data_IF_890864385035
#
_entry.id   IF_890864385035
#
_cell.length_a   1.000
_cell.length_b   1.000
_cell.length_c   1.000
_cell.angle_alpha   90.00
_cell.angle_beta   90.00
_cell.angle_gamma   90.00
#
_symmetry.space_group_name_H-M   'P 1'
#
loop_
_entity.id
_entity.type
_entity.pdbx_description
1 polymer ?
#
# COMPACT_ATOMS: atom_id res chain seq x y z
N UNK A 1 -5.93 22.66 -54.01
CA UNK A 1 -4.99 21.43 -53.54
C UNK A 1 -5.17 21.38 -52.08
N UNK A 2 -6.28 20.83 -51.14
CA UNK A 2 -5.79 20.90 -50.01
C UNK A 2 -5.59 19.98 -49.11
N UNK A 3 -4.89 19.64 -48.28
CA UNK A 3 -3.84 18.66 -47.67
C UNK A 3 -4.53 18.15 -46.27
N UNK A 4 -5.70 17.84 -45.91
CA UNK A 4 -6.12 17.07 -45.08
C UNK A 4 -5.33 17.07 -43.58
N UNK A 5 -4.70 17.94 -42.60
CA UNK A 5 -3.67 17.05 -41.76
C UNK A 5 -5.07 16.05 -40.75
N UNK A 6 -4.65 14.94 -40.85
CA UNK A 6 -5.22 14.08 -40.34
C UNK A 6 -4.66 14.02 -38.50
N UNK A 7 -5.55 14.10 -37.93
CA UNK A 7 -5.17 14.17 -36.20
C UNK A 7 -5.14 12.77 -36.14
N UNK A 8 -4.18 12.13 -35.35
CA UNK A 8 -4.23 10.33 -35.18
C UNK A 8 -4.87 10.64 -33.70
N UNK A 9 -5.72 10.26 -33.55
CA UNK A 9 -6.42 9.61 -32.14
C UNK A 9 -5.11 8.89 -30.72
N UNK A 10 -5.06 10.12 -30.07
CA UNK A 10 -3.99 9.67 -29.04
C UNK A 10 -4.46 8.16 -28.76
N UNK A 11 -3.89 6.92 -28.76
CA UNK A 11 -3.92 6.00 -27.97
C UNK A 11 -3.59 6.36 -26.37
N UNK A 12 -4.59 6.25 -25.08
CA UNK A 12 -4.31 6.00 -23.35
C UNK A 12 -2.99 5.21 -23.93
N UNK A 13 -1.58 5.69 -23.12
CA UNK A 13 -0.86 5.32 -22.54
C UNK A 13 -1.03 4.63 -21.44
N UNK A 14 -1.58 3.42 -21.31
CA UNK A 14 -1.39 2.80 -20.14
C UNK A 14 -0.36 2.59 -19.49
N UNK A 15 -0.19 3.09 -18.28
CA UNK A 15 1.38 3.66 -17.61
C UNK A 15 1.74 1.96 -17.12
N UNK A 16 2.18 1.16 -17.71
CA UNK A 16 3.05 -0.33 -17.11
C UNK A 16 3.12 -0.55 -15.66
N UNK A 17 2.47 -0.10 -14.87
CA UNK A 17 2.32 -0.50 -13.56
C UNK A 17 3.76 -2.12 -13.39
N UNK A 18 3.96 -2.19 -12.01
CA UNK A 18 5.11 -2.46 -11.78
C UNK A 18 4.17 -4.34 -11.56
N UNK A 19 4.42 -5.36 -12.19
CA UNK A 19 3.71 -6.53 -12.37
C UNK A 19 2.72 -6.51 -11.45
N UNK A 20 1.79 -6.78 -11.53
CA UNK A 20 0.36 -6.88 -10.81
C UNK A 20 -0.45 -5.93 -9.71
N UNK A 21 0.42 -4.46 -10.21
CA UNK A 21 -0.23 -3.73 -9.40
C UNK A 21 -1.81 -3.04 -9.62
N UNK A 22 -3.18 -2.52 -10.25
CA UNK A 22 -3.83 -2.08 -10.82
C UNK A 22 -4.64 -1.44 -10.01
N UNK A 23 -5.03 -0.23 -10.27
CA UNK A 23 -5.99 0.76 -9.87
C UNK A 23 -7.14 0.56 -10.76
N UNK A 24 -8.62 0.62 -10.09
CA UNK A 24 -9.81 0.86 -11.29
C UNK A 24 -9.82 2.07 -11.83
N UNK A 25 -10.45 2.01 -12.94
CA UNK A 25 -11.13 2.97 -13.52
C UNK A 25 -10.45 4.11 -14.23
N UNK A 26 -9.04 3.96 -14.69
CA UNK A 26 -8.03 5.00 -14.64
C UNK A 26 -7.65 5.64 -13.63
N UNK A 27 -7.65 5.15 -12.06
CA UNK A 27 -7.32 5.74 -11.12
C UNK A 27 -5.86 5.65 -10.96
N UNK A 28 -4.85 6.31 -10.20
CA UNK A 28 -3.89 6.21 -9.75
C UNK A 28 -3.71 6.41 -8.24
N UNK A 29 -4.80 6.57 -7.00
CA UNK A 29 -4.47 6.97 -6.09
C UNK A 29 -6.05 5.81 -5.98
N UNK A 30 -5.87 5.40 -4.16
CA UNK A 30 -7.20 5.27 -3.49
C UNK A 30 -7.55 5.35 -2.73
N UNK A 31 -7.87 6.15 -1.37
CA UNK A 31 -8.78 6.19 -0.60
C UNK A 31 -9.29 5.49 0.77
N UNK A 32 -8.28 4.86 1.41
CA UNK A 32 -8.91 3.76 2.59
C UNK A 32 -9.05 4.67 3.62
N UNK A 33 -10.19 4.23 4.58
CA UNK A 33 -10.09 4.30 6.13
C UNK A 33 -9.23 3.77 6.99
N UNK A 34 -8.28 4.48 8.30
CA UNK A 34 -7.57 3.21 8.64
C UNK A 34 -7.80 3.82 10.05
N UNK A 35 -7.70 3.02 11.35
CA UNK A 35 -7.73 3.50 12.53
C UNK A 35 -6.66 2.67 13.24
N UNK A 36 -6.09 3.07 14.58
CA UNK A 36 -5.46 3.16 15.46
C UNK A 36 -5.52 2.14 16.75
N UNK A 37 -5.13 1.37 17.28
CA UNK A 37 -4.32 0.50 18.44
C UNK A 37 -3.79 0.29 18.79
N UNK A 38 -3.57 0.88 19.60
CA UNK A 38 -2.00 0.95 20.70
C UNK A 38 -0.98 0.99 19.65
N UNK A 39 -0.99 2.91 19.36
CA UNK A 39 -0.29 3.25 18.44
C UNK A 39 0.28 2.48 17.38
N UNK A 40 -0.53 1.94 16.76
CA UNK A 40 -0.30 0.72 15.59
C UNK A 40 -1.66 1.35 14.70
N UNK A 41 -1.51 1.05 13.79
CA UNK A 41 -2.24 1.63 11.99
C UNK A 41 -2.44 0.48 11.42
N UNK A 42 -4.19 0.25 11.73
CA UNK A 42 -4.60 -0.42 10.96
C UNK A 42 -5.41 -0.45 9.66
N UNK A 43 -5.44 -0.92 8.50
CA UNK A 43 -6.20 -1.07 7.38
C UNK A 43 -7.27 -1.98 7.22
N UNK A 44 -8.13 -2.34 6.50
CA UNK A 44 -9.08 -3.08 6.08
C UNK A 44 -8.15 -3.69 4.34
N UNK A 45 -8.37 -5.07 3.86
CA UNK A 45 -7.95 -5.49 2.81
C UNK A 45 -8.69 -6.69 2.79
N UNK A 46 -8.95 -7.04 1.34
CA UNK A 46 -9.42 -8.80 1.67
C UNK A 46 -8.17 -9.43 0.64
N UNK A 47 -8.18 -10.43 0.89
CA UNK A 47 -7.40 -11.78 -0.07
C UNK A 47 -8.09 -12.95 -0.72
N UNK A 48 -7.64 -12.16 -1.96
CA UNK A 48 -8.41 -13.49 -3.02
C UNK A 48 -10.12 -13.02 -2.52
N UNK A 49 -11.02 -13.46 -2.41
CA UNK A 49 -12.29 -13.73 -1.89
C UNK A 49 -12.48 -13.30 -0.93
N UNK A 50 -12.02 -12.98 -0.08
CA UNK A 50 -12.53 -13.11 1.64
C UNK A 50 -12.89 -12.32 1.69
N UNK A 51 -13.75 -11.62 3.19
CA UNK A 51 -14.18 -10.74 3.82
C UNK A 51 -13.23 -10.12 3.77
N UNK A 52 -13.56 -8.68 4.15
CA UNK A 52 -12.28 -7.75 5.43
C UNK A 52 -11.60 -8.25 6.48
N UNK A 53 -10.45 -8.22 6.05
CA UNK A 53 -9.85 -8.61 7.51
C UNK A 53 -8.64 -7.16 7.61
N UNK A 54 -8.22 -7.11 8.89
CA UNK A 54 -7.41 -6.49 9.69
C UNK A 54 -6.35 -6.28 9.41
N UNK A 55 -5.60 -5.49 8.68
CA UNK A 55 -4.27 -5.32 8.44
C UNK A 55 -3.22 -4.55 8.96
N UNK A 56 -1.91 -5.33 9.81
CA UNK A 56 -1.08 -3.87 10.55
C UNK A 56 -0.60 -3.34 9.28
N UNK A 57 -0.14 -2.41 9.54
CA UNK A 57 0.48 -1.23 8.69
C UNK A 57 2.17 -1.67 9.31
N UNK A 58 2.90 -2.73 8.99
CA UNK A 58 4.27 -2.34 9.85
C UNK A 58 5.33 -2.46 8.50
N UNK A 59 6.00 -1.05 8.45
CA UNK A 59 7.24 -1.12 7.96
C UNK A 59 8.74 -1.26 7.79
N UNK A 60 8.67 -2.09 9.66
CA UNK A 60 9.50 -2.69 10.30
C UNK A 60 9.70 -3.90 9.70
N UNK A 61 8.75 -4.82 9.55
CA UNK A 61 8.45 -6.59 8.76
C UNK A 61 9.16 -6.03 8.00
N UNK A 62 9.71 -6.75 7.66
CA UNK A 62 10.89 -7.01 6.72
C UNK A 62 10.47 -8.30 5.58
N UNK A 63 9.80 -8.57 5.54
CA UNK A 63 9.12 -9.79 5.05
C UNK A 63 8.83 -9.39 3.80
N UNK A 64 8.79 -10.20 2.60
CA UNK A 64 8.23 -9.80 0.84
C UNK A 64 7.15 -10.05 1.03
N UNK A 65 5.86 -9.48 1.46
CA UNK A 65 4.46 -10.00 0.86
C UNK A 65 3.65 -9.21 1.83
N UNK A 66 2.68 -10.98 1.85
CA UNK A 66 1.57 -10.16 3.06
C UNK A 66 1.50 -11.32 4.36
N UNK A 67 1.54 -11.32 5.39
CA UNK A 67 1.68 -11.99 6.34
C UNK A 67 0.20 -12.69 7.07
N UNK A 68 -0.08 -13.94 6.95
CA UNK A 68 -1.51 -13.96 7.85
C UNK A 68 -1.04 -14.88 8.64
N UNK A 69 -1.92 -14.59 9.61
CA UNK A 69 -2.21 -15.19 10.79
C UNK A 69 -2.63 -16.59 10.73
N UNK A 70 -1.81 -17.49 11.36
CA UNK A 70 -2.07 -19.10 11.03
C UNK A 70 -3.69 -19.56 11.34
N UNK A 71 -4.55 -18.88 12.19
CA UNK A 71 -5.45 -19.04 12.27
C UNK A 71 -6.75 -18.87 11.41
N UNK A 72 -6.03 -17.75 11.04
CA UNK A 72 -7.29 -17.09 10.29
C UNK A 72 -7.17 -17.54 8.81
N UNK A 73 -5.39 -18.10 8.11
CA UNK A 73 -5.20 -18.76 7.13
C UNK A 73 -5.61 -20.67 6.82
N UNK A 74 -6.04 -20.65 8.26
CA UNK A 74 -6.62 -22.29 8.59
C UNK A 74 -8.26 -21.98 8.18
N UNK A 75 -8.98 -21.57 8.73
CA UNK A 75 -10.25 -20.95 8.90
C UNK A 75 -10.66 -20.61 7.81
N UNK A 76 -9.87 -19.89 6.88
CA UNK A 76 -10.40 -19.41 5.39
C UNK A 76 -9.88 -20.39 4.44
N UNK A 77 -9.00 -21.68 5.04
CA UNK A 77 -8.42 -22.61 3.53
C UNK A 77 -7.66 -21.79 2.71
N UNK A 78 -6.85 -20.59 3.14
CA UNK A 78 -6.00 -19.79 2.40
C UNK A 78 -4.88 -20.83 1.93
N UNK A 79 -4.50 -21.20 0.22
CA UNK A 79 -3.58 -22.00 0.06
C UNK A 79 -1.99 -20.94 0.70
N UNK A 80 -1.21 -21.64 0.57
CA UNK A 80 0.00 -21.24 0.40
C UNK A 80 0.43 -20.80 -0.91
N UNK A 81 0.53 -19.93 -1.70
CA UNK A 81 0.71 -19.90 -2.89
C UNK A 81 0.92 -18.54 -3.18
N UNK A 82 1.86 -18.13 -4.05
CA UNK A 82 2.83 -17.02 -4.11
C UNK A 82 1.34 -16.01 -5.41
N UNK A 83 0.02 -16.55 -5.92
CA UNK A 83 -0.38 -16.22 -6.81
C UNK A 83 -1.67 -14.94 -5.86
N UNK A 84 -1.20 -14.86 -5.16
CA UNK A 84 -2.76 -14.01 -4.07
C UNK A 84 -2.45 -12.60 -4.45
N UNK A 85 -4.42 -12.26 -4.76
CA UNK A 85 -4.82 -11.06 -4.80
C UNK A 85 -4.67 -10.27 -3.53
N UNK A 86 -4.36 -9.31 -3.19
CA UNK A 86 -4.53 -8.58 -2.33
C UNK A 86 -5.82 -6.82 -2.49
N UNK A 87 -6.55 -7.02 -1.69
CA UNK A 87 -7.42 -6.05 -2.38
C UNK A 87 -7.81 -4.75 -1.46
N UNK A 88 -7.25 -3.68 -1.76
CA UNK A 88 -7.18 -2.41 -0.62
C UNK A 88 -8.32 -1.58 -1.79
N UNK A 89 -9.57 -2.01 -1.31
CA UNK A 89 -10.85 -1.31 -2.62
C UNK A 89 -10.63 -1.20 -3.45
N UNK A 90 -10.50 -0.04 -4.47
CA UNK A 90 -9.95 -0.08 -5.85
C UNK A 90 -8.79 -0.64 -6.37
N UNK A 91 -7.89 -1.00 -5.57
CA UNK A 91 -6.73 -1.22 -5.99
C UNK A 91 -6.78 -2.97 -5.43
N UNK A 92 -5.89 -3.22 -6.52
CA UNK A 92 -5.67 -4.31 -7.09
C UNK A 92 -4.51 -4.96 -6.97
N UNK A 93 -3.57 -5.84 -5.71
CA UNK A 93 -2.22 -6.09 -5.68
C UNK A 93 -2.42 -7.30 -6.12
N UNK A 94 -2.32 -8.06 -7.23
CA UNK A 94 -1.75 -9.49 -7.59
C UNK A 94 -0.22 -9.98 -7.36
N UNK A 95 -0.51 -11.53 -7.14
CA UNK A 95 0.95 -11.85 -7.23
C UNK A 95 1.63 -11.90 -6.03
N UNK A 96 0.81 -11.54 -4.87
CA UNK A 96 1.33 -11.20 -3.88
C UNK A 96 1.88 -12.72 -3.11
N UNK A 97 2.90 -13.13 -2.57
CA UNK A 97 3.74 -14.35 -1.65
C UNK A 97 2.81 -13.77 -0.61
N UNK A 98 1.79 -14.91 -0.08
CA UNK A 98 1.50 -15.52 1.36
C UNK A 98 2.64 -15.89 2.60
N UNK A 99 2.73 -15.47 3.48
CA UNK A 99 3.30 -16.09 4.37
C UNK A 99 2.19 -16.05 6.19
N UNK A 100 2.21 -17.78 5.86
CA UNK A 100 1.41 -17.71 7.90
C UNK A 100 2.59 -17.63 8.67
N UNK A 101 2.22 -16.55 9.51
CA UNK A 101 2.89 -16.27 10.92
C UNK A 101 1.59 -16.75 12.22
N UNK A 102 2.56 -17.50 12.88
CA UNK A 102 1.92 -17.38 14.42
C UNK A 102 1.80 -16.03 15.25
N UNK A 103 1.28 -15.09 14.95
CA UNK A 103 1.23 -14.06 15.53
C UNK A 103 0.95 -14.03 16.86
N UNK A 104 2.42 -14.21 17.89
CA UNK A 104 2.40 -14.82 18.99
C UNK A 104 2.60 -13.26 19.72
N UNK A 105 3.17 -11.97 18.80
CA UNK A 105 3.77 -11.04 18.99
C UNK A 105 2.48 -9.75 19.14
N UNK A 106 0.92 -10.09 18.83
CA UNK A 106 0.19 -8.97 18.73
C UNK A 106 -0.50 -8.95 19.82
N UNK A 107 -0.21 -7.92 20.37
CA UNK A 107 -1.19 -7.99 21.90
C UNK A 107 -2.19 -8.11 21.48
N UNK A 108 -3.08 -9.43 22.89
CA UNK A 108 -4.09 -9.61 23.50
C UNK A 108 -5.49 -8.06 23.42
N UNK A 109 -6.65 -8.72 22.59
CA UNK A 109 -7.82 -7.63 22.45
C UNK A 109 -7.69 -7.06 21.18
N UNK A 110 -6.55 -6.99 20.41
CA UNK A 110 -7.33 -6.40 18.97
C UNK A 110 -6.87 -7.82 17.87
N UNK A 111 -8.02 -7.89 17.13
CA UNK A 111 -7.89 -9.02 16.16
C UNK A 111 -7.47 -8.49 14.83
N UNK A 112 -5.94 -9.20 14.60
CA UNK A 112 -5.09 -9.25 13.10
C UNK A 112 -4.81 -10.12 12.31
N UNK A 113 -5.37 -9.72 11.30
CA UNK A 113 -5.26 -10.87 10.56
C UNK A 113 -4.19 -11.27 9.87
N UNK A 114 -2.91 -10.37 10.15
CA UNK A 114 -1.92 -10.10 9.08
C UNK A 114 -1.23 -8.77 9.45
N UNK A 115 -0.01 -8.79 8.20
CA UNK A 115 0.59 -7.75 8.16
C UNK A 115 0.85 -7.40 7.11
N UNK A 116 1.22 -6.26 6.64
CA UNK A 116 1.51 -5.60 5.46
C UNK A 116 3.07 -5.11 5.45
N UNK A 117 3.99 -5.40 5.59
CA UNK A 117 5.48 -5.32 5.79
C UNK A 117 6.12 -4.23 4.35
N UNK A 118 6.90 -3.73 4.78
CA UNK A 118 7.81 -2.85 4.31
C UNK A 118 8.23 -3.44 2.62
N UNK A 119 8.08 -4.57 2.47
CA UNK A 119 8.22 -5.41 0.80
C UNK A 119 7.26 -5.02 0.10
N UNK A 120 5.52 -5.05 0.68
CA UNK A 120 4.60 -4.46 0.63
C UNK A 120 4.31 -2.90 -0.01
N UNK A 121 4.82 -2.46 1.44
CA UNK A 121 4.38 -0.65 1.04
C UNK A 121 5.38 0.36 0.53
N UNK A 122 6.52 -0.65 0.09
CA UNK A 122 7.66 0.23 -0.84
C UNK A 122 6.98 0.59 -2.52
N UNK A 123 6.22 0.03 -2.43
CA UNK A 123 5.39 -0.15 -4.03
C UNK A 123 4.51 1.25 -3.66
N UNK A 124 4.09 1.84 -2.69
CA UNK A 124 3.09 2.87 -2.76
C UNK A 124 4.31 4.81 -2.43
N UNK A 125 3.40 5.52 -2.88
CA UNK A 125 3.44 6.76 -1.73
C UNK A 125 1.88 6.79 -0.75
N UNK A 126 2.81 6.59 0.46
CA UNK A 126 1.65 6.61 1.52
C UNK A 126 1.38 7.42 2.17
N UNK A 127 -0.13 8.68 2.50
CA UNK A 127 -0.18 9.92 3.15
C UNK A 127 -1.36 9.36 3.92
N UNK A 128 -0.65 10.36 5.26
CA UNK A 128 -1.66 9.50 6.44
C UNK A 128 -2.22 11.32 6.94
N UNK A 129 -3.96 11.10 7.11
CA UNK A 129 -4.79 12.15 7.06
C UNK A 129 -5.14 11.76 8.49
N UNK A 130 -4.80 11.81 9.72
CA UNK A 130 -5.32 11.74 11.04
C UNK A 130 -6.19 12.07 11.68
N UNK A 131 -6.28 13.19 11.03
CA UNK A 131 -7.55 14.28 11.30
C UNK A 131 -8.80 13.52 11.22
N UNK A 132 -8.97 12.71 9.84
CA UNK A 132 -10.02 12.51 9.27
C UNK A 132 -9.89 10.86 8.97
N UNK A 133 -8.98 10.43 9.93
CA UNK A 133 -8.94 8.81 9.66
C UNK A 133 -8.35 8.02 8.40
N UNK A 134 -7.69 8.72 7.50
CA UNK A 134 -7.81 8.43 5.95
C UNK A 134 -6.28 7.86 5.69
N UNK A 135 -6.20 6.43 4.89
CA UNK A 135 -5.12 6.62 4.38
C UNK A 135 -5.19 6.63 2.73
N UNK A 136 -3.97 7.73 2.17
CA UNK A 136 -4.39 7.88 0.80
C UNK A 136 -3.26 7.12 0.11
N UNK A 137 -3.36 6.24 -0.89
CA UNK A 137 -2.41 5.58 -1.39
C UNK A 137 -2.59 5.84 -2.80
N UNK A 138 -0.91 6.23 -3.22
CA UNK A 138 -0.84 6.53 -4.26
C UNK A 138 -0.01 5.59 -5.21
N UNK A 139 -0.23 5.92 -7.05
CA UNK A 139 1.03 5.34 -7.28
C UNK A 139 2.30 6.20 -7.49
N UNK A 140 3.54 5.70 -7.13
CA UNK A 140 4.63 6.05 -7.27
C UNK A 140 4.56 7.52 -8.56
N UNK A 141 4.46 6.27 -9.87
CA UNK A 141 4.71 6.68 -11.06
C UNK A 141 3.56 8.06 -11.63
N UNK A 142 2.28 8.47 -10.62
CA UNK A 142 1.50 9.62 -10.75
C UNK A 142 1.23 10.52 -9.48
N UNK A 143 2.46 10.54 -8.49
CA UNK A 143 2.35 10.94 -7.33
C UNK A 143 3.19 12.48 -7.73
N UNK A 144 2.62 13.91 -8.05
CA UNK A 144 3.16 14.87 -7.91
C UNK A 144 2.95 15.77 -6.37
N UNK A 145 4.26 15.84 -6.00
CA UNK A 145 4.09 17.03 -5.06
C UNK A 145 4.72 17.93 -5.82
N UNK A 146 3.99 19.58 -5.64
CA UNK A 146 3.97 20.73 -5.64
C UNK A 146 5.30 20.88 -4.71
N UNK A 147 5.43 20.72 -3.66
CA UNK A 147 6.14 21.25 -2.64
C UNK A 147 7.52 20.48 -2.14
N UNK A 148 7.78 19.47 -3.27
CA UNK A 148 8.75 18.76 -3.42
C UNK A 148 9.42 18.87 -4.75
N UNK A 149 9.15 19.70 -5.82
CA UNK A 149 9.80 20.91 -6.74
C UNK A 149 11.46 21.07 -6.56
N UNK A 150 12.13 20.15 -7.56
CA UNK A 150 13.76 20.37 -7.54
C UNK A 150 14.44 19.26 -6.40
N UNK A 151 13.27 18.25 -5.56
CA UNK A 151 13.95 17.17 -5.29
C UNK A 151 14.28 16.01 -6.55
N UNK A 152 15.07 15.07 -7.07
CA UNK A 152 15.25 14.43 -8.02
C UNK A 152 14.25 13.20 -7.88
N UNK A 153 14.03 12.49 -9.11
CA UNK A 153 13.20 11.52 -8.86
C UNK A 153 14.43 10.51 -8.11
N UNK A 154 13.35 9.74 -6.86
CA UNK A 154 13.77 8.80 -6.18
C UNK A 154 14.55 7.70 -6.94
N UNK A 155 15.39 7.90 -7.71
CA UNK A 155 16.55 6.38 -7.62
C UNK A 155 16.83 5.77 -6.89
N UNK A 156 16.39 4.53 -6.80
CA UNK A 156 16.39 3.76 -5.79
C UNK A 156 16.70 3.74 -4.22
N UNK A 157 16.27 4.73 -3.85
CA UNK A 157 15.57 4.38 -2.45
C UNK A 157 14.75 5.23 -2.18
N UNK A 158 13.58 3.91 -1.23
CA UNK A 158 12.23 3.34 -0.92
C UNK A 158 11.96 4.43 -0.16
N UNK A 159 11.07 5.55 -0.59
CA UNK A 159 11.00 6.74 0.60
C UNK A 159 9.39 6.26 1.08
N UNK A 160 9.34 6.08 2.51
CA UNK A 160 7.88 6.47 2.68
C UNK A 160 7.13 7.91 3.32
N UNK A 161 6.65 8.35 2.14
CA UNK A 161 6.21 10.04 2.30
C UNK A 161 5.16 10.14 3.09
N UNK A 162 5.18 10.05 4.84
CA UNK A 162 4.35 10.19 5.59
C UNK A 162 4.27 12.21 5.55
N UNK A 163 3.05 12.54 4.75
CA UNK A 163 2.49 13.37 5.07
C UNK A 163 1.47 13.80 6.12
N UNK A 164 1.66 14.63 7.08
CA UNK A 164 1.22 15.11 8.58
C UNK A 164 0.99 16.25 8.44
N UNK A 165 -0.50 16.99 8.08
CA UNK A 165 -0.44 18.69 8.63
C UNK A 165 0.35 19.61 7.44
N UNK A 166 0.71 18.82 6.24
CA UNK A 166 1.54 19.92 4.94
C UNK A 166 3.06 20.07 5.44
N UNK A 167 3.65 18.87 6.37
CA UNK A 167 4.68 18.92 6.35
C UNK A 167 5.10 17.28 5.89
N UNK A 168 6.28 17.24 4.99
CA UNK A 168 6.92 16.12 4.27
C UNK A 168 7.91 15.84 5.34
N UNK A 169 7.35 14.34 6.29
CA UNK A 169 8.06 13.53 6.64
C UNK A 169 8.94 12.24 5.70
N UNK A 170 10.02 12.61 5.59
CA UNK A 170 11.09 11.78 4.85
C UNK A 170 11.87 10.61 5.40
N UNK A 171 11.26 9.33 5.52
CA UNK A 171 11.81 8.40 6.63
C UNK A 171 12.72 7.74 5.62
N UNK A 172 14.38 8.16 6.21
CA UNK A 172 15.47 7.24 5.31
C UNK A 172 15.76 6.08 6.42
N UNK A 173 15.46 4.62 5.91
CA UNK A 173 15.84 4.00 6.68
C UNK A 173 17.33 3.60 6.98
N UNK A 174 17.87 3.21 8.22
CA UNK A 174 18.40 2.06 8.17
C UNK A 174 17.91 0.96 10.05
N UNK A 175 17.34 2.38 10.50
CA UNK A 175 17.15 1.88 11.84
C UNK A 175 15.59 1.84 12.55
N UNK A 176 15.35 0.78 13.22
CA UNK A 176 13.76 0.59 13.67
C UNK A 176 13.17 1.92 14.28
N UNK A 177 11.86 1.86 14.03
CA UNK A 177 11.07 2.72 14.73
C UNK A 177 10.19 4.12 14.10
N UNK A 178 9.05 4.20 13.25
CA UNK A 178 7.95 4.89 13.41
C UNK A 178 7.46 5.59 14.64
N UNK A 179 8.22 6.56 14.98
CA UNK A 179 7.51 7.26 15.99
C UNK A 179 6.75 8.80 15.10
N UNK A 180 4.99 8.53 15.13
CA UNK A 180 4.18 9.03 15.32
C UNK A 180 3.97 9.90 16.36
N UNK A 181 4.85 11.22 16.72
CA UNK A 181 4.81 12.07 17.74
C UNK A 181 3.62 13.10 17.45
N UNK A 182 2.82 13.74 18.29
CA UNK A 182 2.03 14.89 18.21
C UNK A 182 2.86 15.68 18.09
#
# INVERSE_FOLDING_TARGET
MSMAIGLLPTVPITAQTKAGLTFAHGQHMVILPFYTSDHRIFIKARVNDSGDLDFLLDPGARTTGVQVDRAVAESTNFPLTDTVVLWLKTLKIARQRITWVTQKDLEPGHPCSGVLGYGFLRNFVLRFDGKHGRLIVTDPGYFEDNTLKGKEPLNGQNLMLLLREGKTVTLHYPRNYMIVSD
#
